data_IF_104738636315
#
_entry.id   IF_104738636315
#
_cell.length_a   1.000
_cell.length_b   1.000
_cell.length_c   1.000
_cell.angle_alpha   90.00
_cell.angle_beta   90.00
_cell.angle_gamma   90.00
#
_symmetry.space_group_name_H-M   'P 1'
#
loop_
_entity.id
_entity.type
_entity.pdbx_description
1 polymer ?
#
# COMPACT_ATOMS: atom_id res chain seq x y z
N UNK A 1 2.80 12.09 1.30
CA UNK A 1 3.56 11.40 0.86
C UNK A 1 5.09 12.04 -0.13
N UNK A 2 6.05 11.49 0.14
CA UNK A 2 7.29 12.15 -0.22
C UNK A 2 7.15 12.68 -1.28
N UNK A 3 6.79 11.80 -2.49
CA UNK A 3 7.05 12.21 -3.31
C UNK A 3 5.87 13.21 -3.93
N UNK A 4 5.59 13.54 -3.48
CA UNK A 4 3.89 15.03 -3.46
C UNK A 4 4.40 16.21 -2.64
N UNK A 5 5.86 15.86 -1.90
CA UNK A 5 5.52 16.90 -0.79
C UNK A 5 6.77 18.15 -1.40
N UNK A 6 6.77 18.78 -0.94
CA UNK A 6 8.13 20.24 -1.38
C UNK A 6 8.83 19.91 -0.71
N UNK A 7 9.95 20.24 -1.32
CA UNK A 7 11.39 20.06 -0.49
C UNK A 7 10.99 20.99 0.76
N UNK A 8 11.70 20.65 1.83
CA UNK A 8 12.07 21.07 3.13
C UNK A 8 12.45 19.81 4.41
N UNK A 9 12.08 20.34 5.76
CA UNK A 9 12.78 19.44 6.64
C UNK A 9 11.82 18.43 6.99
N UNK A 10 10.26 18.10 6.74
CA UNK A 10 9.35 17.27 6.65
C UNK A 10 10.10 16.43 5.56
N UNK A 11 10.21 16.63 4.28
CA UNK A 11 10.37 15.72 3.11
C UNK A 11 11.21 15.44 3.34
N UNK A 12 12.52 15.87 3.65
CA UNK A 12 14.26 15.13 4.23
C UNK A 12 13.75 13.95 5.51
N UNK A 13 12.99 14.56 6.38
CA UNK A 13 13.04 13.82 8.05
C UNK A 13 12.59 12.49 7.38
N UNK A 14 11.21 12.90 6.59
CA UNK A 14 10.35 11.52 6.00
C UNK A 14 11.26 10.78 4.98
N UNK A 15 11.87 11.04 4.04
CA UNK A 15 12.60 10.66 3.18
C UNK A 15 13.88 9.71 4.02
N UNK A 16 14.32 10.55 4.69
CA UNK A 16 15.53 9.60 5.70
C UNK A 16 15.04 8.40 6.41
N UNK A 17 13.75 8.39 7.04
CA UNK A 17 13.25 7.65 7.60
C UNK A 17 13.20 6.37 6.94
N UNK A 18 12.07 6.26 5.95
CA UNK A 18 12.02 5.06 4.74
C UNK A 18 13.26 4.99 4.05
N UNK A 19 14.18 5.78 3.94
CA UNK A 19 15.89 5.03 3.44
C UNK A 19 16.35 4.50 4.54
N UNK A 20 16.44 4.58 5.68
CA UNK A 20 17.33 3.52 6.76
C UNK A 20 16.53 2.94 7.38
N UNK A 21 15.20 2.32 7.42
CA UNK A 21 14.22 1.70 7.44
C UNK A 21 13.64 0.41 6.84
N UNK A 22 13.71 0.90 5.35
CA UNK A 22 13.45 -0.20 4.13
C UNK A 22 14.11 -0.15 2.74
N UNK A 23 13.87 1.48 2.39
CA UNK A 23 14.76 1.29 1.47
C UNK A 23 16.44 1.24 1.21
N UNK A 24 16.65 1.70 1.87
CA UNK A 24 18.48 2.29 2.10
C UNK A 24 19.32 0.41 1.79
N UNK A 25 20.72 0.58 1.54
CA UNK A 25 21.03 -0.65 1.20
C UNK A 25 21.33 -1.93 2.36
N UNK A 26 21.65 -1.29 3.59
CA UNK A 26 21.39 -2.35 4.49
C UNK A 26 19.87 -2.77 5.06
N UNK A 27 19.04 -2.16 4.93
CA UNK A 27 17.50 -2.42 5.11
C UNK A 27 17.05 -3.46 4.19
N UNK A 28 17.71 -3.38 2.98
CA UNK A 28 17.31 -4.32 1.84
C UNK A 28 18.10 -5.06 1.79
N UNK A 29 19.35 -5.25 2.38
CA UNK A 29 20.25 -6.83 2.76
C UNK A 29 19.21 -7.57 4.06
N UNK A 30 19.05 -6.91 4.90
CA UNK A 30 18.36 -7.38 5.85
C UNK A 30 16.91 -8.10 5.75
N UNK A 31 16.25 -7.58 4.44
CA UNK A 31 15.22 -7.59 4.33
C UNK A 31 14.98 -8.71 2.84
N UNK A 32 16.24 -8.98 2.38
CA UNK A 32 16.72 -9.70 1.09
C UNK A 32 15.87 -10.98 1.11
N UNK A 33 15.36 -11.69 2.35
CA UNK A 33 14.41 -12.65 2.61
C UNK A 33 13.32 -12.80 2.58
N UNK A 34 12.79 -11.32 2.75
CA UNK A 34 11.24 -11.39 2.20
C UNK A 34 11.23 -11.10 0.56
N UNK A 35 12.28 -10.66 -0.50
CA UNK A 35 12.05 -10.46 -1.67
C UNK A 35 12.12 -12.12 -2.22
N UNK A 36 13.12 -13.11 -1.49
CA UNK A 36 13.62 -14.27 -1.71
C UNK A 36 12.18 -15.04 -1.71
N UNK A 37 11.42 -15.28 -0.64
CA UNK A 37 9.94 -15.42 -0.59
C UNK A 37 9.10 -14.92 -1.70
N UNK A 38 9.23 -13.96 -2.01
CA UNK A 38 8.02 -13.09 -3.42
C UNK A 38 8.64 -14.15 -4.56
N UNK A 39 9.68 -14.47 -4.81
CA UNK A 39 10.04 -14.84 -5.91
C UNK A 39 9.84 -16.34 -6.30
N UNK A 40 9.80 -17.07 -5.21
CA UNK A 40 9.63 -18.56 -4.71
C UNK A 40 8.06 -18.83 -4.75
N UNK A 41 7.34 -17.39 -4.45
CA UNK A 41 5.46 -17.65 -4.27
C UNK A 41 5.31 -16.73 -6.39
N UNK A 42 6.12 -16.35 -6.79
CA UNK A 42 5.65 -16.06 -7.77
C UNK A 42 5.86 -17.35 -8.81
N UNK A 43 6.79 -17.97 -8.52
CA UNK A 43 7.13 -19.60 -9.30
C UNK A 43 6.23 -20.71 -9.09
N UNK A 44 5.79 -20.70 -7.83
CA UNK A 44 5.00 -21.74 -7.24
C UNK A 44 3.46 -21.25 -8.04
N UNK A 45 2.90 -20.34 -7.80
CA UNK A 45 1.76 -19.98 -8.61
C UNK A 45 2.02 -20.13 -10.16
N UNK A 46 3.04 -19.84 -10.70
CA UNK A 46 3.66 -20.35 -12.16
C UNK A 46 3.35 -21.41 -12.39
N UNK A 47 4.17 -22.56 -11.61
CA UNK A 47 4.12 -23.73 -11.92
C UNK A 47 3.08 -24.60 -11.44
N UNK A 48 2.55 -24.15 -10.67
CA UNK A 48 0.92 -24.21 -10.62
C UNK A 48 0.13 -24.46 -11.66
N UNK A 49 0.09 -23.05 -12.88
CA UNK A 49 -0.75 -23.15 -13.53
C UNK A 49 -0.32 -23.52 -14.47
N UNK A 50 1.08 -23.94 -15.09
CA UNK A 50 1.61 -24.78 -16.19
C UNK A 50 0.86 -25.79 -15.61
N UNK A 51 0.78 -26.67 -14.70
CA UNK A 51 -0.06 -28.16 -14.09
C UNK A 51 -1.35 -27.69 -14.43
N UNK A 52 -2.31 -26.99 -14.29
CA UNK A 52 -3.64 -27.13 -14.30
C UNK A 52 -4.03 -26.94 -15.57
N UNK A 53 -3.30 -26.24 -16.88
CA UNK A 53 -3.47 -25.64 -18.54
C UNK A 53 -2.29 -25.33 -18.65
N UNK A 54 -1.49 -25.73 -19.21
CA UNK A 54 0.18 -25.86 -19.94
C UNK A 54 -0.19 -24.54 -21.60
N UNK A 55 -1.39 -24.75 -21.49
CA UNK A 55 -1.65 -23.52 -22.49
C UNK A 55 -2.63 -22.30 -22.53
N UNK A 56 -3.36 -22.43 -21.42
CA UNK A 56 -3.90 -21.21 -21.05
C UNK A 56 -2.56 -19.95 -20.89
N UNK A 57 -3.54 -18.58 -21.27
CA UNK A 57 -2.82 -17.29 -20.53
C UNK A 57 -3.05 -17.38 -19.27
N UNK A 58 -1.62 -16.89 -18.59
CA UNK A 58 -1.19 -16.44 -17.39
C UNK A 58 -1.73 -14.96 -17.41
N UNK A 59 -2.32 -14.32 -16.14
CA UNK A 59 -2.44 -13.28 -16.06
C UNK A 59 -1.34 -12.83 -15.37
N UNK A 60 -0.15 -12.29 -15.79
CA UNK A 60 0.78 -11.99 -14.70
C UNK A 60 0.53 -10.73 -13.74
N UNK A 61 -0.21 -10.50 -14.40
CA UNK A 61 -0.21 -8.55 -13.90
C UNK A 61 -1.26 -8.88 -12.16
N UNK A 62 -1.87 -9.83 -12.32
CA UNK A 62 -2.86 -10.28 -11.13
C UNK A 62 -1.80 -10.67 -10.40
N UNK A 63 -0.92 -11.69 -10.31
CA UNK A 63 0.38 -12.40 -9.50
C UNK A 63 0.97 -11.76 -9.37
N UNK A 64 1.82 -10.20 -10.18
CA UNK A 64 2.72 -10.22 -9.36
C UNK A 64 1.87 -8.33 -8.64
N UNK A 65 1.09 -8.08 -8.90
CA UNK A 65 0.20 -6.90 -8.07
C UNK A 65 -0.23 -7.79 -6.68
N UNK A 66 -0.52 -8.91 -6.18
CA UNK A 66 -0.59 -9.37 -5.24
C UNK A 66 0.97 -9.65 -4.52
N UNK A 67 1.67 -10.25 -4.70
CA UNK A 67 3.15 -10.57 -4.40
C UNK A 67 3.90 -9.42 -4.03
N UNK A 68 3.61 -7.84 -4.95
CA UNK A 68 4.44 -7.20 -4.28
C UNK A 68 3.66 -6.08 -3.25
N UNK A 69 2.54 -6.26 -3.35
CA UNK A 69 1.47 -5.48 -2.21
C UNK A 69 2.09 -6.20 -0.93
N UNK A 70 1.78 -7.54 -0.99
CA UNK A 70 1.95 -8.54 0.29
C UNK A 70 3.57 -8.15 0.47
N UNK A 71 4.70 -8.22 -0.43
CA UNK A 71 6.13 -7.63 0.41
C UNK A 71 5.96 -6.41 0.70
N UNK A 72 5.01 -5.24 0.17
CA UNK A 72 5.08 -4.03 0.45
C UNK A 72 5.00 -3.94 2.03
N UNK A 73 3.68 -4.57 2.38
CA UNK A 73 3.00 -4.71 3.71
C UNK A 73 3.73 -5.42 4.88
N UNK A 74 4.37 -6.73 4.23
CA UNK A 74 5.66 -7.11 5.64
C UNK A 74 6.70 -6.17 5.49
N UNK A 75 7.29 -5.61 4.20
CA UNK A 75 7.83 -4.85 4.86
C UNK A 75 7.63 -3.21 5.22
N UNK A 76 6.61 -3.00 5.34
CA UNK A 76 6.52 -1.94 5.82
C UNK A 76 5.92 -1.99 7.84
N UNK A 77 4.71 -3.36 7.95
CA UNK A 77 4.10 -3.52 9.09
C UNK A 77 4.95 -4.61 9.69
N UNK A 78 5.76 -5.69 9.10
CA UNK A 78 6.14 -6.72 9.68
C UNK A 78 5.65 -8.10 9.21
N UNK A 79 4.42 -7.97 8.48
CA UNK A 79 3.31 -9.38 8.00
C UNK A 79 2.44 -8.24 7.08
N UNK A 80 1.90 -9.67 6.70
CA UNK A 80 0.48 -9.58 5.57
C UNK A 80 -0.71 -9.75 6.51
N UNK A 81 -1.62 -9.04 5.87
CA UNK A 81 -2.75 -8.93 6.00
C UNK A 81 -4.05 -9.48 5.15
N UNK A 82 -4.61 -10.35 5.49
CA UNK A 82 -6.00 -11.01 5.02
C UNK A 82 -6.95 -10.14 4.50
N UNK A 83 -7.16 -9.67 6.33
CA UNK A 83 -8.52 -8.69 6.24
C UNK A 83 -8.36 -8.28 7.39
N UNK A 84 -9.05 -7.14 7.59
CA UNK A 84 -9.02 -6.60 8.91
C UNK A 84 -9.98 -5.30 8.69
N UNK A 85 -10.93 -5.17 10.08
CA UNK A 85 -11.66 -4.71 10.34
C UNK A 85 -11.62 -2.94 10.40
N UNK A 86 -12.31 -2.16 9.88
CA UNK A 86 -12.09 -1.12 9.88
C UNK A 86 -13.05 -0.06 10.44
N UNK A 87 -12.90 0.43 11.61
CA UNK A 87 -14.07 0.97 12.34
C UNK A 87 -14.93 1.90 11.76
N UNK A 88 -14.32 3.02 11.06
CA UNK A 88 -14.53 4.37 10.61
C UNK A 88 -15.62 3.94 9.34
N UNK A 89 -14.83 2.81 8.65
CA UNK A 89 -16.07 2.34 7.39
C UNK A 89 -16.99 0.92 7.61
N UNK A 90 -17.13 0.95 9.15
CA UNK A 90 -18.28 0.01 9.63
C UNK A 90 -17.86 -1.35 8.79
N UNK A 91 -16.82 -2.13 8.00
CA UNK A 91 -16.78 -3.30 7.41
C UNK A 91 -15.56 -4.07 8.07
N UNK A 92 -15.80 -5.44 8.14
CA UNK A 92 -14.07 -5.92 7.74
C UNK A 92 -13.97 -5.42 6.26
N UNK A 93 -12.71 -5.32 5.87
CA UNK A 93 -11.90 -5.40 4.22
C UNK A 93 -11.56 -6.76 3.79
N UNK A 94 -11.70 -7.28 2.35
CA UNK A 94 -10.59 -8.35 2.18
C UNK A 94 -9.51 -7.57 1.83
N UNK A 95 -8.50 -8.66 1.18
CA UNK A 95 -6.74 -8.17 0.83
C UNK A 95 -7.31 -7.68 -0.49
N UNK A 96 -8.15 -7.89 -1.39
CA UNK A 96 -8.35 -7.47 -2.47
C UNK A 96 -9.28 -6.39 -2.07
N UNK A 97 -9.97 -5.50 -1.03
CA UNK A 97 -10.40 -4.21 -1.20
C UNK A 97 -9.33 -3.31 -0.72
N UNK A 98 -8.71 -3.89 0.23
CA UNK A 98 -7.28 -3.37 0.79
C UNK A 98 -6.34 -2.76 0.32
N UNK A 99 -6.08 -3.57 -1.40
CA UNK A 99 -5.29 -3.41 -2.44
C UNK A 99 -5.66 -2.26 -2.81
N UNK A 100 -7.25 -2.27 -3.36
CA UNK A 100 -7.94 -1.15 -3.99
C UNK A 100 -7.54 0.13 -3.44
N UNK A 101 -7.89 -0.01 -2.02
CA UNK A 101 -8.03 1.16 -1.25
C UNK A 101 -6.79 1.69 -1.35
N UNK A 102 -5.79 1.41 -1.09
CA UNK A 102 -4.38 1.56 -0.73
C UNK A 102 -3.30 1.96 -1.97
N UNK A 103 -4.01 1.26 -2.74
CA UNK A 103 -2.95 1.22 -4.23
C UNK A 103 -3.96 1.66 -5.26
N UNK A 104 -4.97 0.95 -5.79
CA UNK A 104 -5.32 1.20 -7.20
C UNK A 104 -6.38 2.33 -7.75
N UNK A 105 -6.95 2.53 -6.19
CA UNK A 105 -7.58 4.15 -6.12
C UNK A 105 -6.97 5.13 -6.28
N UNK A 106 -5.66 5.23 -5.23
CA UNK A 106 -4.65 6.49 -5.31
C UNK A 106 -3.77 6.74 -6.72
N UNK A 107 -3.57 5.18 -6.97
CA UNK A 107 -3.28 5.35 -8.38
C UNK A 107 -3.82 5.75 -9.43
N UNK A 108 -5.01 5.55 -9.81
CA UNK A 108 -6.06 6.05 -10.30
C UNK A 108 -6.67 7.56 -10.21
N UNK A 109 -6.10 7.91 -9.07
CA UNK A 109 -6.49 9.87 -8.35
C UNK A 109 -5.61 10.47 -9.11
N UNK A 110 -4.42 9.84 -8.86
CA UNK A 110 -2.82 10.44 -9.50
C UNK A 110 -3.07 10.62 -10.85
N UNK A 111 -3.72 9.60 -12.07
CA UNK A 111 -3.86 10.04 -13.50
C UNK A 111 -4.88 10.88 -13.81
N UNK A 112 -5.79 11.16 -12.85
CA UNK A 112 -7.02 11.84 -13.00
C UNK A 112 -6.81 12.99 -12.99
N UNK A 113 -7.18 13.27 -14.22
CA UNK A 113 -6.58 15.18 -14.80
C UNK A 113 -7.85 16.21 -14.37
N UNK A 114 -7.43 16.85 -13.74
CA UNK A 114 -8.48 17.95 -12.72
C UNK A 114 -7.93 19.26 -14.44
N UNK A 115 -8.73 19.88 -15.29
CA UNK A 115 -8.37 20.76 -16.29
C UNK A 115 -7.97 22.14 -15.47
N UNK A 116 -8.41 21.85 -13.96
CA UNK A 116 -8.41 23.15 -13.41
C UNK A 116 -7.05 23.26 -12.95
N UNK A 117 -6.02 22.38 -12.94
CA UNK A 117 -4.49 22.12 -12.45
C UNK A 117 -3.82 22.98 -13.93
N UNK A 118 -4.51 23.02 -14.78
CA UNK A 118 -3.60 23.97 -16.27
C UNK A 118 -4.59 24.80 -16.52
N UNK A 119 -5.28 25.42 -15.75
CA UNK A 119 -5.76 26.75 -15.83
C UNK A 119 -6.30 27.30 -14.75
N UNK A 120 -5.01 27.88 -13.87
CA UNK A 120 -5.16 28.16 -12.11
C UNK A 120 -6.20 29.58 -11.89
N UNK A 121 -6.66 30.28 -13.43
CA UNK A 121 -7.50 31.27 -12.89
C UNK A 121 -8.80 30.75 -13.12
N UNK A 122 -9.45 29.89 -13.29
CA UNK A 122 -10.41 29.02 -13.47
C UNK A 122 -10.86 27.86 -11.85
N UNK A 123 -9.73 28.27 -10.80
CA UNK A 123 -9.69 27.26 -9.91
C UNK A 123 -11.18 27.33 -8.96
N UNK A 124 -12.01 28.16 -9.25
CA UNK A 124 -12.81 28.74 -8.21
C UNK A 124 -13.85 28.03 -9.03
N UNK A 125 -14.22 27.60 -10.28
CA UNK A 125 -15.08 26.82 -10.58
C UNK A 125 -15.50 25.67 -10.00
N UNK A 126 -16.56 25.11 -9.55
CA UNK A 126 -16.45 23.56 -9.09
C UNK A 126 -16.61 22.42 -9.69
N UNK A 127 -16.03 21.51 -9.50
CA UNK A 127 -15.74 20.35 -10.18
C UNK A 127 -16.06 19.36 -9.31
N UNK A 128 -17.64 19.15 -8.87
CA UNK A 128 -17.91 18.26 -7.33
C UNK A 128 -17.92 16.74 -7.71
N UNK A 129 -17.57 16.41 -8.98
CA UNK A 129 -17.94 15.24 -9.10
C UNK A 129 -16.06 14.57 -9.28
N UNK A 130 -14.93 15.68 -9.55
CA UNK A 130 -13.82 14.96 -9.10
C UNK A 130 -13.35 15.23 -7.55
N UNK A 131 -14.15 16.34 -6.88
CA UNK A 131 -13.91 16.46 -5.36
C UNK A 131 -14.41 15.54 -4.66
N UNK A 132 -15.72 15.37 -4.99
CA UNK A 132 -16.48 14.49 -4.24
C UNK A 132 -15.43 12.42 -4.54
N UNK A 133 -15.19 12.37 -5.38
CA UNK A 133 -14.50 11.47 -5.63
C UNK A 133 -12.95 11.15 -5.20
N UNK A 134 -12.07 12.42 -5.07
CA UNK A 134 -10.81 12.55 -4.72
C UNK A 134 -11.00 12.45 -3.28
N UNK A 135 -12.16 13.27 -2.71
CA UNK A 135 -12.63 13.27 -1.00
C UNK A 135 -12.98 11.97 -0.53
N UNK A 136 -13.90 11.18 -1.19
CA UNK A 136 -14.13 9.87 -0.64
C UNK A 136 -13.01 8.58 -0.88
N UNK A 137 -12.12 8.98 -2.33
CA UNK A 137 -10.87 7.96 -2.10
C UNK A 137 -9.72 8.10 -0.75
N UNK A 138 -9.77 9.68 -0.50
CA UNK A 138 -8.71 10.07 0.57
C UNK A 138 -9.25 9.72 2.03
N UNK A 139 -10.77 9.53 2.22
CA UNK A 139 -11.33 9.46 3.40
C UNK A 139 -11.18 7.55 3.35
N UNK A 140 -11.20 6.76 2.44
CA UNK A 140 -11.54 5.81 2.68
C UNK A 140 -10.08 5.30 2.96
N UNK A 141 -8.70 5.61 2.42
CA UNK A 141 -6.99 5.33 2.39
C UNK A 141 -7.03 5.86 3.57
N UNK A 142 -7.45 7.04 4.25
CA UNK A 142 -6.89 7.45 5.51
C UNK A 142 -7.52 6.42 6.84
N UNK A 143 -8.85 6.16 6.50
CA UNK A 143 -9.45 5.31 7.55
C UNK A 143 -8.50 3.75 7.93
N UNK A 144 -8.68 3.48 5.96
CA UNK A 144 -7.52 2.14 6.40
C UNK A 144 -6.34 2.17 6.81
N UNK A 145 -5.83 2.86 6.25
CA UNK A 145 -4.47 3.45 6.87
C UNK A 145 -4.00 3.01 8.66
N UNK A 146 -5.06 4.06 9.21
CA UNK A 146 -5.56 4.50 10.88
C UNK A 146 -5.39 3.38 11.29
N UNK A 147 -6.37 2.26 10.70
CA UNK A 147 -6.82 1.14 10.87
C UNK A 147 -5.37 0.01 11.06
N UNK A 148 -4.60 -0.21 10.56
CA UNK A 148 -3.41 -0.68 10.05
C UNK A 148 -2.32 -0.41 10.89
N UNK A 149 -2.38 1.38 11.61
CA UNK A 149 -1.60 1.79 12.61
C UNK A 149 -2.00 1.14 13.58
N UNK A 150 -3.10 1.06 13.89
CA UNK A 150 -3.51 0.74 15.68
C UNK A 150 -3.50 -0.85 15.30
N UNK A 151 -3.60 -1.60 14.34
CA UNK A 151 -3.14 -3.28 14.39
C UNK A 151 -1.33 -2.96 14.93
N UNK A 152 -0.88 -2.25 14.18
CA UNK A 152 0.56 -2.46 14.41
C UNK A 152 1.19 -1.84 16.18
N UNK A 153 0.65 -0.78 16.74
CA UNK A 153 0.53 -0.46 17.73
C UNK A 153 0.40 -1.41 18.92
N UNK A 154 -0.63 -2.25 18.66
CA UNK A 154 -1.46 -3.39 19.24
C UNK A 154 -0.36 -4.12 19.29
N UNK A 155 0.43 -4.67 18.27
CA UNK A 155 1.30 -5.93 18.05
C UNK A 155 2.62 -5.30 19.00
N UNK A 156 2.68 -4.50 18.83
CA UNK A 156 4.20 -3.89 19.63
C UNK A 156 4.11 -3.94 20.81
N UNK A 157 3.05 -2.96 21.35
CA UNK A 157 2.66 -3.36 22.37
C UNK A 157 2.90 -4.48 23.34
N UNK A 158 2.27 -5.86 22.53
CA UNK A 158 2.35 -7.21 23.16
C UNK A 158 3.51 -7.75 23.56
N UNK A 159 4.02 -7.35 21.97
CA UNK A 159 5.71 -8.34 22.19
C UNK A 159 6.35 -7.42 23.41
N UNK A 160 6.25 -5.95 23.23
CA UNK A 160 6.92 -5.60 24.54
C UNK A 160 6.48 -6.01 25.96
N UNK A 161 5.71 -6.22 26.10
CA UNK A 161 4.83 -6.61 27.66
C UNK A 161 5.28 -8.37 27.50
N UNK A 162 5.54 -8.91 26.52
CA UNK A 162 6.25 -10.60 26.28
C UNK A 162 7.75 -10.48 26.75
N UNK A 163 8.46 -9.41 26.38
CA UNK A 163 9.84 -9.14 26.93
C UNK A 163 10.03 -8.78 28.45
N UNK A 164 9.12 -8.13 29.51
CA UNK A 164 9.17 -7.47 30.55
C UNK A 164 9.00 -8.83 31.43
N UNK A 165 10.21 -9.55 32.34
CA UNK A 165 10.11 -10.74 33.43
C UNK A 165 8.50 -10.25 34.24
#
# INVERSE_FOLDING_TARGET
MVAMSDYGDLHNMVKRNKLTSILGPNAQKQNHHLRSNMIDSVLDQLHAHIKEDALEAVNLRGVFKEELFKLGLRQALGKDTESIYVAELGKSLSRSEIIVILMVDPMMGAIEVDWRDFFPYLRWVPNKAIEDKIEGMAYRRNAMTRALIEEQKKRIKWRENQLLP
#
